data_IF_038423440246
#
_entry.id   IF_038423440246
#
_cell.length_a   1.000
_cell.length_b   1.000
_cell.length_c   1.000
_cell.angle_alpha   90.00
_cell.angle_beta   90.00
_cell.angle_gamma   90.00
#
_symmetry.space_group_name_H-M   'P 1'
#
loop_
_entity.id
_entity.type
_entity.pdbx_description
1 polymer ?
#
# COMPACT_ATOMS: atom_id res chain seq x y z
N UNK A 1 -18.79 -13.10 -8.15
CA UNK A 1 -18.94 -12.45 -6.80
C UNK A 1 -20.06 -10.83 -6.98
N UNK A 2 -20.99 -10.62 -6.21
CA UNK A 2 -21.56 -9.46 -6.17
C UNK A 2 -20.97 -7.93 -6.22
N UNK A 3 -20.93 -7.84 -7.09
CA UNK A 3 -19.99 -6.15 -7.49
C UNK A 3 -20.09 -5.04 -6.05
N UNK A 4 -21.04 -5.54 -4.62
CA UNK A 4 -20.79 -4.89 -3.66
C UNK A 4 -20.22 -4.75 -2.85
N UNK A 5 -19.47 -5.84 -3.08
CA UNK A 5 -18.31 -6.36 -1.74
C UNK A 5 -16.85 -5.63 -1.98
N UNK A 6 -17.01 -5.39 -3.68
CA UNK A 6 -14.80 -5.20 -3.93
C UNK A 6 -14.53 -4.25 -2.82
N UNK A 7 -15.32 -3.62 -2.24
CA UNK A 7 -14.42 -2.28 -1.49
C UNK A 7 -14.03 -3.04 0.10
N UNK A 8 -14.89 -3.58 0.52
CA UNK A 8 -14.82 -4.65 1.77
C UNK A 8 -13.52 -5.92 1.24
N UNK A 9 -13.20 -6.08 0.59
CA UNK A 9 -12.20 -7.39 -0.54
C UNK A 9 -10.46 -6.90 -0.44
N UNK A 10 -11.28 -4.96 -1.11
CA UNK A 10 -9.78 -4.57 -0.82
C UNK A 10 -9.43 -4.20 0.75
N UNK A 11 -9.99 -3.89 1.87
CA UNK A 11 -9.65 -3.48 2.70
C UNK A 11 -9.25 -4.55 3.92
N UNK A 12 -10.40 -6.10 3.71
CA UNK A 12 -9.50 -6.98 4.34
C UNK A 12 -7.84 -7.40 3.42
N UNK A 13 -7.64 -7.41 2.01
CA UNK A 13 -6.56 -7.44 1.75
C UNK A 13 -5.33 -6.43 2.32
N UNK A 14 -5.92 -5.29 2.11
CA UNK A 14 -4.80 -4.26 2.78
C UNK A 14 -4.60 -4.30 4.38
N UNK A 15 -5.89 -5.01 5.31
CA UNK A 15 -5.62 -5.07 6.41
C UNK A 15 -4.37 -6.37 6.77
N UNK A 16 -5.13 -7.13 6.15
CA UNK A 16 -3.64 -8.74 6.49
C UNK A 16 -2.71 -8.83 6.22
N UNK A 17 -2.59 -8.45 4.91
CA UNK A 17 -1.38 -8.23 3.71
C UNK A 17 -0.41 -7.61 4.42
N UNK A 18 -0.64 -5.87 4.35
CA UNK A 18 0.00 -5.23 4.88
C UNK A 18 -0.26 -4.32 6.36
N UNK A 19 -1.18 -3.67 6.71
CA UNK A 19 -1.55 -3.07 7.95
C UNK A 19 -1.45 -3.92 9.08
N UNK A 20 -1.58 -5.30 9.59
CA UNK A 20 -1.45 -5.83 10.72
C UNK A 20 0.34 -6.37 10.81
N UNK A 21 0.59 -6.45 9.69
CA UNK A 21 2.24 -7.14 9.32
C UNK A 21 3.43 -5.92 9.63
N UNK A 22 3.07 -4.65 9.04
CA UNK A 22 3.17 -3.37 9.54
C UNK A 22 3.27 -2.90 10.89
N UNK A 23 1.89 -2.76 11.66
CA UNK A 23 1.71 -2.47 12.68
C UNK A 23 2.49 -3.66 13.85
N UNK A 24 2.47 -4.79 13.47
CA UNK A 24 3.42 -5.83 14.77
C UNK A 24 5.05 -5.44 14.27
N UNK A 25 5.85 -5.14 13.25
CA UNK A 25 7.28 -4.37 13.12
C UNK A 25 6.81 -3.29 13.59
N UNK A 26 5.91 -2.32 13.41
CA UNK A 26 6.55 -0.88 14.24
C UNK A 26 6.44 -1.03 15.66
N UNK A 27 5.39 -1.84 16.14
CA UNK A 27 5.47 -2.23 17.81
C UNK A 27 6.72 -3.14 18.64
N UNK A 28 7.11 -4.12 17.27
CA UNK A 28 8.42 -4.71 18.05
C UNK A 28 9.49 -3.87 17.79
N UNK A 29 9.36 -3.24 16.85
CA UNK A 29 11.12 -2.65 16.68
C UNK A 29 11.14 -1.61 16.95
N UNK A 30 10.36 -0.57 17.13
CA UNK A 30 10.40 1.04 17.48
C UNK A 30 11.13 0.94 18.36
N UNK A 31 11.25 2.61 19.30
CA UNK A 31 11.53 2.80 20.51
C UNK A 31 10.63 3.18 21.39
N UNK A 32 10.03 3.72 20.46
CA UNK A 32 8.44 4.69 20.65
C UNK A 32 7.84 3.90 21.63
N UNK A 33 7.79 2.29 22.41
CA UNK A 33 6.91 1.59 22.83
C UNK A 33 7.98 0.97 24.00
N UNK A 34 7.48 1.04 24.64
CA UNK A 34 9.01 0.06 25.76
C UNK A 34 8.81 -1.05 26.26
N UNK A 35 9.10 -1.83 24.87
CA UNK A 35 8.77 -2.93 24.70
C UNK A 35 9.82 -3.23 22.88
N UNK A 36 10.91 -3.10 22.53
CA UNK A 36 11.29 -3.01 21.49
C UNK A 36 11.80 -4.28 21.69
N UNK A 37 11.73 -4.96 20.98
CA UNK A 37 12.08 -6.65 20.77
C UNK A 37 12.75 -6.74 19.87
N UNK A 38 12.77 -6.34 18.76
CA UNK A 38 14.33 -6.45 17.69
C UNK A 38 14.99 -4.93 17.75
N UNK A 39 16.33 -5.55 17.65
CA UNK A 39 17.47 -4.77 18.02
C UNK A 39 17.97 -4.52 16.71
N UNK A 40 18.14 -5.52 16.14
CA UNK A 40 18.84 -5.48 14.80
C UNK A 40 18.71 -4.45 13.71
N UNK A 41 19.35 -3.50 13.40
CA UNK A 41 19.28 -2.25 12.46
C UNK A 41 18.63 -3.21 10.99
N UNK A 42 19.00 -3.99 10.29
CA UNK A 42 18.94 -4.68 8.64
C UNK A 42 17.62 -5.04 9.01
N UNK A 43 17.03 -5.84 10.18
CA UNK A 43 15.87 -6.56 10.58
C UNK A 43 14.65 -5.29 10.38
N UNK A 44 14.90 -4.43 11.03
CA UNK A 44 14.43 -2.83 10.67
C UNK A 44 13.85 -2.11 9.63
N UNK A 45 14.98 -2.20 9.13
CA UNK A 45 15.20 -1.66 7.62
C UNK A 45 14.62 -2.33 6.89
N UNK A 46 14.67 -3.79 6.43
CA UNK A 46 14.48 -4.89 5.11
C UNK A 46 12.98 -5.52 5.54
N UNK A 47 12.49 -5.69 6.84
CA UNK A 47 11.31 -6.10 7.24
C UNK A 47 10.09 -5.44 6.32
N UNK A 48 10.20 -4.20 6.97
CA UNK A 48 8.70 -3.18 6.49
C UNK A 48 8.94 -3.18 4.77
N UNK A 49 10.02 -3.04 3.94
CA UNK A 49 10.17 -3.19 2.82
C UNK A 49 10.09 -4.42 2.07
N UNK A 50 10.13 -5.48 2.47
CA UNK A 50 9.60 -6.81 2.27
C UNK A 50 8.65 -7.04 2.34
N UNK A 51 8.02 -6.10 3.53
CA UNK A 51 6.32 -6.66 3.27
C UNK A 51 5.68 -5.23 2.60
N UNK A 52 6.10 -4.67 2.07
CA UNK A 52 5.15 -3.34 1.80
C UNK A 52 5.44 -4.12 0.25
N UNK A 53 6.74 -4.49 -0.33
CA UNK A 53 6.77 -5.37 -1.74
C UNK A 53 6.36 -6.28 -2.31
N UNK A 54 6.61 -7.17 -1.43
CA UNK A 54 5.07 -8.53 -1.05
C UNK A 54 3.74 -8.06 -1.43
N UNK A 55 3.14 -7.42 -1.00
CA UNK A 55 1.57 -6.81 -0.76
C UNK A 55 1.47 -6.21 -1.87
N UNK A 56 2.12 -5.08 -2.35
CA UNK A 56 1.86 -4.43 -3.89
C UNK A 56 2.16 -5.62 -5.14
N UNK A 57 3.28 -6.52 -4.74
CA UNK A 57 3.88 -7.83 -6.31
C UNK A 57 2.13 -8.97 -6.32
N UNK A 58 1.73 -9.21 -4.56
CA UNK A 58 0.83 -9.94 -4.88
C UNK A 58 -0.74 -9.42 -5.32
N UNK A 59 -1.00 -8.02 -4.72
CA UNK A 59 -2.25 -7.35 -5.13
C UNK A 59 -2.24 -7.06 -7.02
N UNK A 60 -0.85 -6.93 -7.55
CA UNK A 60 -0.79 -6.98 -8.63
C UNK A 60 -1.39 -8.12 -9.60
N UNK A 61 -0.45 -9.35 -9.19
CA UNK A 61 -0.89 -10.73 -9.21
C UNK A 61 -2.26 -11.12 -9.40
N UNK A 62 -3.28 -10.27 -7.96
CA UNK A 62 -4.55 -10.77 -8.14
C UNK A 62 -5.32 -9.81 -8.63
N UNK A 63 -4.70 -9.23 -9.04
CA UNK A 63 -5.71 -7.95 -9.61
C UNK A 63 -5.19 -8.62 -11.47
N UNK A 64 -4.72 -9.52 -11.77
CA UNK A 64 -4.37 -9.47 -12.72
C UNK A 64 -5.35 -10.92 -13.15
N UNK A 65 -5.73 -11.73 -12.12
CA UNK A 65 -6.40 -12.65 -11.99
C UNK A 65 -8.05 -12.53 -11.74
N UNK A 66 -8.60 -10.66 -11.93
CA UNK A 66 -9.78 -9.97 -11.74
C UNK A 66 -10.06 -11.18 -10.20
N UNK A 67 -9.25 -11.20 -9.37
CA UNK A 67 -9.70 -11.50 -8.01
C UNK A 67 -9.41 -10.21 -6.45
N UNK A 68 -8.58 -9.42 -7.56
CA UNK A 68 -8.59 -8.14 -6.68
C UNK A 68 -9.18 -6.43 -7.82
N UNK A 69 -9.86 -5.25 -7.53
CA UNK A 69 -9.90 -4.65 -8.41
C UNK A 69 -8.65 -3.27 -8.17
N UNK A 70 -8.63 -2.80 -9.62
CA UNK A 70 -7.05 -1.52 -9.68
C UNK A 70 -7.56 -0.72 -8.53
N UNK A 71 -8.59 0.01 -8.10
CA UNK A 71 -8.84 0.79 -6.80
C UNK A 71 -8.46 0.53 -5.63
N UNK A 72 -7.82 -0.84 -5.48
CA UNK A 72 -7.43 -1.29 -4.32
C UNK A 72 -5.98 -0.57 -4.16
N UNK A 73 -5.21 -0.24 -5.12
CA UNK A 73 -4.01 0.19 -5.48
C UNK A 73 -4.17 2.14 -4.45
N UNK A 74 -5.44 2.35 -4.35
CA UNK A 74 -5.52 4.19 -4.31
C UNK A 74 -5.24 3.95 -2.86
N UNK A 75 -5.62 2.84 -2.48
CA UNK A 75 -5.22 2.72 -0.54
C UNK A 75 -3.95 1.87 -0.27
N UNK A 76 -3.73 0.60 -0.90
CA UNK A 76 -2.38 0.40 -1.01
C UNK A 76 -1.22 0.70 -0.73
N UNK A 77 -1.16 1.89 -1.84
CA UNK A 77 0.60 2.77 -2.01
C UNK A 77 0.45 3.72 -0.92
N UNK A 78 -0.65 4.21 -0.93
CA UNK A 78 -0.76 5.10 0.45
C UNK A 78 -0.32 4.96 1.55
N UNK A 79 -0.69 3.59 2.21
CA UNK A 79 -0.54 2.61 3.28
C UNK A 79 0.66 2.09 3.15
N UNK A 80 1.37 1.85 2.41
CA UNK A 80 2.50 1.40 2.70
C UNK A 80 3.73 2.40 2.61
N UNK A 81 3.44 3.62 1.85
CA UNK A 81 4.16 4.73 1.67
C UNK A 81 3.88 5.56 3.77
N UNK A 82 3.17 5.35 4.33
CA UNK A 82 3.11 5.80 5.69
C UNK A 82 3.69 4.67 6.81
N UNK A 83 3.57 3.33 6.68
CA UNK A 83 4.07 2.43 7.47
C UNK A 83 6.06 2.48 6.77
N UNK A 84 6.38 2.82 5.81
CA UNK A 84 7.71 2.35 5.65
C UNK A 84 7.90 3.85 6.43
N UNK A 85 7.50 5.18 5.96
CA UNK A 85 8.33 6.45 6.61
C UNK A 85 8.24 6.50 7.84
N UNK A 86 7.09 5.92 8.60
CA UNK A 86 6.84 6.05 10.25
C UNK A 86 7.96 4.75 11.15
N UNK A 87 8.30 3.69 10.07
CA UNK A 87 9.15 2.62 10.83
C UNK A 87 10.72 3.14 10.05
N UNK A 88 10.87 3.48 9.25
CA UNK A 88 12.07 3.87 8.46
C UNK A 88 12.59 5.23 9.53
N UNK A 89 11.98 5.93 9.46
CA UNK A 89 11.85 7.37 10.46
C UNK A 89 12.12 6.81 12.01
N UNK A 90 11.93 6.16 12.30
CA UNK A 90 11.72 5.49 14.08
C UNK A 90 13.57 5.06 14.06
N UNK A 91 14.33 4.92 12.96
CA UNK A 91 16.25 4.81 12.89
C UNK A 91 16.39 6.23 12.93
N UNK A 92 16.17 6.96 13.06
CA UNK A 92 16.39 8.27 13.59
C UNK A 92 15.82 9.16 15.06
N UNK A 93 16.95 9.72 15.10
CA UNK A 93 16.92 10.94 16.52
C UNK A 93 15.45 11.58 16.14
N UNK A 94 14.62 11.57 15.48
CA UNK A 94 13.57 12.71 15.15
C UNK A 94 12.26 11.86 16.43
N UNK A 95 11.46 13.11 16.89
CA UNK A 95 10.15 12.77 17.45
C UNK A 95 9.16 12.26 17.11
N UNK A 96 8.71 11.53 17.59
CA UNK A 96 7.14 10.70 17.67
C UNK A 96 6.68 11.76 17.00
N UNK A 97 6.30 13.24 17.03
CA UNK A 97 5.34 14.23 16.74
C UNK A 97 5.81 14.11 14.93
N UNK A 98 7.03 14.84 14.92
CA UNK A 98 7.35 14.95 13.63
C UNK A 98 7.58 13.88 12.95
N UNK A 99 7.90 12.80 13.26
CA UNK A 99 7.22 11.92 11.83
C UNK A 99 5.97 10.98 11.56
N UNK A 100 4.85 11.91 13.02
CA UNK A 100 3.55 11.52 12.47
C UNK A 100 3.54 12.62 11.44
N UNK A 101 3.93 13.71 11.82
CA UNK A 101 3.50 14.99 10.68
C UNK A 101 4.24 14.71 9.45
N UNK A 102 5.12 14.33 9.09
CA UNK A 102 6.03 13.76 8.13
C UNK A 102 5.10 12.97 7.18
N UNK A 103 4.73 11.95 8.41
CA UNK A 103 4.27 10.16 7.49
C UNK A 103 2.70 11.33 6.93
N UNK A 104 2.08 11.80 7.30
CA UNK A 104 0.85 12.84 7.17
C UNK A 104 1.00 13.78 6.03
N UNK A 105 1.95 14.53 5.95
CA UNK A 105 1.85 15.13 4.29
C UNK A 105 2.61 14.27 3.33
N UNK A 106 3.58 13.08 3.44
CA UNK A 106 3.80 12.10 2.47
C UNK A 106 2.40 11.31 2.18
N UNK A 107 1.55 11.18 3.07
CA UNK A 107 0.20 10.77 3.01
C UNK A 107 -0.39 11.11 1.70
N UNK A 108 -1.27 12.44 1.92
CA UNK A 108 -1.53 13.07 0.79
C UNK A 108 -0.76 13.25 -0.28
N UNK A 109 0.24 12.93 -0.27
CA UNK A 109 0.76 13.56 -1.43
C UNK A 109 1.22 12.33 -2.27
N UNK A 110 1.03 10.77 -1.60
CA UNK A 110 1.04 9.54 -2.23
C UNK A 110 -0.60 8.98 -2.55
N UNK A 111 -1.09 9.60 -2.19
CA UNK A 111 -2.75 9.49 -2.35
C UNK A 111 -3.27 10.41 -3.51
N UNK A 112 -2.41 11.49 -3.29
CA UNK A 112 -3.15 12.32 -4.62
C UNK A 112 -2.40 11.87 -6.22
N UNK A 113 -1.28 11.51 -6.14
CA UNK A 113 -0.09 10.71 -6.81
C UNK A 113 -0.76 9.34 -7.35
N UNK A 114 -1.41 8.19 -6.60
CA UNK A 114 -1.91 7.19 -6.98
C UNK A 114 -2.84 7.17 -7.85
N UNK A 115 -3.85 7.73 -6.88
CA UNK A 115 -5.26 8.28 -8.18
C UNK A 115 -4.96 9.36 -8.94
N UNK A 116 -4.29 10.00 -9.37
CA UNK A 116 -3.93 10.25 -10.94
C UNK A 116 -3.15 9.36 -11.62
N UNK A 117 -2.60 8.05 -11.13
CA UNK A 117 -1.96 6.86 -11.73
C UNK A 117 -2.86 6.54 -12.31
N UNK A 118 -3.52 5.69 -11.45
CA UNK A 118 -4.84 4.62 -11.60
C UNK A 118 -6.02 5.39 -12.84
N UNK A 119 -6.43 6.65 -12.40
CA UNK A 119 -7.11 7.80 -13.73
C UNK A 119 -6.71 7.13 -15.09
N UNK A 120 -5.11 7.17 -14.89
CA UNK A 120 -4.85 7.05 -16.09
C UNK A 120 -4.85 5.69 -16.53
N UNK A 121 -4.37 4.63 -15.96
CA UNK A 121 -4.32 3.52 -16.55
C UNK A 121 -6.01 3.10 -16.39
N UNK A 122 -6.87 3.40 -15.97
CA UNK A 122 -8.55 3.30 -16.30
C UNK A 122 -8.78 3.59 -17.54
N UNK A 123 -8.32 5.05 -17.71
CA UNK A 123 -8.73 5.77 -18.99
C UNK A 123 -7.91 4.86 -20.24
N UNK A 124 -6.87 4.60 -20.08
CA UNK A 124 -6.24 3.41 -21.53
C UNK A 124 -6.86 2.71 -21.30
N UNK A 125 -7.18 1.71 -20.23
CA UNK A 125 -7.44 0.46 -20.60
C UNK A 125 -9.50 0.15 -20.74
N UNK A 126 -10.07 1.54 -21.09
CA UNK A 126 -11.13 1.70 -21.16
C UNK A 126 -11.30 1.59 -23.04
N UNK A 127 -10.49 2.84 -23.41
CA UNK A 127 -9.54 2.67 -24.97
C UNK A 127 -9.51 2.13 -25.83
N UNK A 128 -8.44 0.49 -25.07
CA UNK A 128 -8.38 -0.20 -25.71
C UNK A 128 -9.48 -1.35 -26.03
N UNK A 129 -10.05 -1.43 -25.14
CA UNK A 129 -11.40 -1.81 -24.64
C UNK A 129 -12.66 -1.57 -26.19
N UNK A 130 -12.71 0.01 -26.21
CA UNK A 130 -13.25 0.46 -27.43
C UNK A 130 -12.69 0.29 -28.62
N UNK A 131 -11.89 -0.09 -28.71
CA UNK A 131 -10.90 -0.59 -29.98
C UNK A 131 -10.99 -2.14 -30.31
N UNK A 132 -10.83 -2.64 -29.28
CA UNK A 132 -11.61 -4.31 -29.59
C UNK A 132 -12.31 -4.44 -29.81
N UNK A 133 -13.91 -3.34 -29.52
CA UNK A 133 -15.39 -4.14 -29.51
C UNK A 133 -15.08 -3.43 -30.93
N UNK A 134 -14.77 -2.13 -31.72
CA UNK A 134 -15.17 -1.84 -33.25
C UNK A 134 -14.54 -2.74 -34.35
N UNK A 135 -13.42 -3.55 -33.84
CA UNK A 135 -13.15 -4.34 -34.56
C UNK A 135 -13.61 -5.93 -34.93
N UNK A 136 -14.34 -5.97 -33.80
CA UNK A 136 -15.35 -7.53 -33.43
C UNK A 136 -16.12 -7.32 -34.43
N UNK A 137 -16.74 -6.20 -34.65
CA UNK A 137 -18.14 -6.12 -35.60
C UNK A 137 -18.22 -5.92 -37.19
N UNK A 138 -16.71 -5.74 -37.21
CA UNK A 138 -16.68 -5.94 -39.23
C UNK A 138 -16.31 -7.60 -39.08
#
# INVERSE_FOLDING_TARGET
MNKKYWPIVSILYCSILLVIPMVVVWLTSTSDFNGQKINNFYAILFTPIAIGFFSISLAILLTYFNLLKIDTFKYLIPLTAIFLTIILSSLTNLSIFWRMFITLVLAIIFSLLTNWIIYIIKDKLNNLKKQNNNTAIE
#
